data_IF_301672416718
#
_entry.id   IF_301672416718
#
_cell.length_a   1.000
_cell.length_b   1.000
_cell.length_c   1.000
_cell.angle_alpha   90.00
_cell.angle_beta   90.00
_cell.angle_gamma   90.00
#
_symmetry.space_group_name_H-M   'P 1'
#
loop_
_entity.id
_entity.type
_entity.pdbx_description
1 polymer ?
#
# COMPACT_ATOMS: atom_id res chain seq x y z
N UNK A 1 -6.45 24.08 7.55
CA UNK A 1 -7.22 22.98 6.70
C UNK A 1 -6.16 23.00 5.22
N UNK A 2 -5.83 24.31 4.50
CA UNK A 2 -4.69 24.36 3.94
C UNK A 2 -3.20 24.22 3.76
N UNK A 3 -2.48 24.67 5.26
CA UNK A 3 -1.65 23.95 5.29
C UNK A 3 -1.41 22.03 5.23
N UNK A 4 -2.17 21.81 5.98
CA UNK A 4 -2.21 20.16 5.94
C UNK A 4 -2.50 19.69 4.58
N UNK A 5 -3.11 20.25 3.91
CA UNK A 5 -3.77 19.52 2.52
C UNK A 5 -2.02 19.72 1.40
N UNK A 6 -1.27 21.40 1.49
CA UNK A 6 -0.11 21.15 0.57
C UNK A 6 0.85 20.53 1.03
N UNK A 7 0.74 19.90 2.54
CA UNK A 7 1.65 18.82 3.10
C UNK A 7 1.39 17.38 2.54
N UNK A 8 0.10 17.37 2.38
CA UNK A 8 -0.57 15.88 2.35
C UNK A 8 -0.73 15.87 0.36
N UNK A 9 -0.91 16.80 0.03
CA UNK A 9 -0.74 17.03 -1.56
C UNK A 9 0.34 16.66 -2.38
N UNK A 10 1.41 17.78 -2.10
CA UNK A 10 2.55 18.02 -2.41
C UNK A 10 3.71 17.63 -1.91
N UNK A 11 4.66 17.06 -2.42
CA UNK A 11 6.10 16.47 -1.65
C UNK A 11 7.19 17.48 -1.30
N UNK A 12 6.16 18.76 -0.71
CA UNK A 12 7.05 19.99 0.16
C UNK A 12 7.21 19.42 1.16
N UNK A 13 8.37 19.72 1.75
CA UNK A 13 9.12 19.18 3.64
C UNK A 13 8.73 19.82 4.32
N UNK A 14 8.67 19.48 5.80
CA UNK A 14 7.80 20.49 6.72
C UNK A 14 8.56 22.15 6.64
N UNK A 15 10.12 21.96 6.49
CA UNK A 15 11.22 23.06 6.39
C UNK A 15 10.54 24.00 4.75
N UNK A 16 9.93 23.48 3.82
CA UNK A 16 9.30 24.35 2.72
C UNK A 16 7.86 24.47 3.22
N UNK A 17 6.62 23.74 3.79
CA UNK A 17 5.67 24.14 4.02
C UNK A 17 5.30 25.55 5.09
N UNK A 18 6.46 25.42 6.32
CA UNK A 18 6.53 25.60 7.59
C UNK A 18 6.77 27.34 6.77
N UNK A 19 7.65 28.31 6.42
CA UNK A 19 8.18 29.67 5.33
C UNK A 19 6.53 29.40 4.28
N UNK A 20 6.18 28.75 3.77
CA UNK A 20 4.95 28.88 3.14
C UNK A 20 4.26 29.71 3.85
N UNK A 21 3.33 28.99 4.85
CA UNK A 21 2.29 29.71 5.66
C UNK A 21 2.38 30.41 7.09
N UNK A 22 4.16 31.17 7.04
CA UNK A 22 4.49 32.06 7.90
C UNK A 22 4.71 31.33 9.38
N UNK A 23 4.89 30.04 9.60
CA UNK A 23 4.46 29.30 10.41
C UNK A 23 6.31 28.42 10.49
N UNK A 24 6.58 27.96 11.59
CA UNK A 24 8.23 27.89 12.21
C UNK A 24 7.52 26.50 11.99
N UNK A 25 8.58 25.41 11.38
CA UNK A 25 8.55 24.09 11.12
C UNK A 25 8.35 23.06 11.83
N UNK A 26 8.23 23.28 13.38
CA UNK A 26 7.98 23.34 14.20
C UNK A 26 6.42 23.03 14.97
N UNK A 27 5.75 24.43 14.68
CA UNK A 27 4.51 24.68 14.28
C UNK A 27 3.58 23.64 13.34
N UNK A 28 3.99 23.34 11.91
CA UNK A 28 3.87 22.96 10.62
C UNK A 28 3.71 21.50 11.42
N UNK A 29 4.55 20.97 11.96
CA UNK A 29 4.47 19.55 12.45
C UNK A 29 3.45 19.41 13.22
N UNK A 30 3.87 20.05 14.56
CA UNK A 30 2.30 19.69 15.41
C UNK A 30 0.63 20.24 14.74
N UNK A 31 0.64 21.28 13.84
CA UNK A 31 -0.13 20.97 13.20
C UNK A 31 -0.76 20.31 12.37
N UNK A 32 0.41 19.44 11.58
CA UNK A 32 0.18 18.18 10.80
C UNK A 32 -0.26 17.14 11.36
N UNK A 33 0.15 16.70 12.43
CA UNK A 33 -0.02 15.61 13.96
C UNK A 33 -1.17 16.10 14.44
N UNK A 34 -1.66 16.96 14.54
CA UNK A 34 -3.30 16.93 15.06
C UNK A 34 -4.07 17.21 14.33
N UNK A 35 -4.11 17.73 13.08
CA UNK A 35 -5.24 17.43 12.31
C UNK A 35 -5.16 16.83 11.27
N UNK A 36 -4.16 16.08 10.81
CA UNK A 36 -3.95 14.77 9.55
C UNK A 36 -4.91 13.70 9.66
N UNK A 37 -4.89 13.16 11.08
CA UNK A 37 -5.72 12.20 11.43
C UNK A 37 -7.31 12.62 10.73
N UNK A 38 -7.78 13.35 11.13
CA UNK A 38 -8.99 14.72 10.83
C UNK A 38 -9.31 14.32 9.72
N UNK A 39 -8.20 14.48 8.86
CA UNK A 39 -8.39 14.71 7.37
C UNK A 39 -8.11 13.77 6.58
N UNK A 40 -7.16 12.46 7.17
CA UNK A 40 -7.84 11.43 6.18
C UNK A 40 -8.85 10.80 5.71
N UNK A 41 -8.71 10.49 4.48
CA UNK A 41 -9.78 10.22 3.71
C UNK A 41 -10.24 8.58 4.42
N UNK A 42 -11.50 8.34 4.83
CA UNK A 42 -11.88 7.09 5.39
C UNK A 42 -12.03 5.97 4.21
N UNK A 43 -11.32 5.16 4.55
CA UNK A 43 -11.80 3.78 3.60
C UNK A 43 -13.40 3.75 3.08
N UNK A 44 -13.49 3.42 1.84
CA UNK A 44 -14.88 3.20 0.96
C UNK A 44 -15.43 1.93 1.54
N UNK A 45 -16.57 2.01 2.78
CA UNK A 45 -16.52 0.70 3.06
C UNK A 45 -17.72 -0.25 2.34
N UNK A 46 -18.06 0.17 0.90
CA UNK A 46 -19.30 -0.69 0.30
C UNK A 46 -18.58 -0.37 -1.16
N UNK A 47 -18.42 -1.51 -2.04
CA UNK A 47 -18.13 -1.99 -3.13
C UNK A 47 -19.26 -2.63 -4.16
N UNK A 48 -19.45 -2.46 -5.25
CA UNK A 48 -19.78 -3.36 -6.21
C UNK A 48 -19.30 -4.85 -6.28
N UNK A 49 -20.53 -5.85 -6.66
CA UNK A 49 -19.89 -7.18 -6.26
C UNK A 49 -19.17 -7.63 -7.42
N UNK A 50 -18.78 -6.91 -8.45
CA UNK A 50 -17.82 -7.22 -9.29
C UNK A 50 -16.54 -6.56 -9.30
N UNK A 51 -16.63 -5.85 -8.20
CA UNK A 51 -15.20 -5.18 -7.95
C UNK A 51 -14.26 -6.05 -7.84
N UNK A 52 -13.10 -5.70 -8.78
CA UNK A 52 -11.82 -6.29 -8.45
C UNK A 52 -10.87 -5.28 -7.99
N UNK A 53 -9.99 -6.00 -6.49
CA UNK A 53 -9.16 -5.10 -6.02
C UNK A 53 -7.82 -5.81 -6.41
N UNK A 54 -6.93 -5.38 -6.13
CA UNK A 54 -4.80 -5.34 -6.60
C UNK A 54 -4.52 -4.78 -5.08
N UNK A 55 -3.93 -6.06 -4.32
CA UNK A 55 -3.28 -5.19 -3.01
C UNK A 55 -1.88 -5.79 -3.60
N UNK A 56 -0.78 -4.53 -2.60
CA UNK A 56 0.17 -4.95 -2.97
C UNK A 56 0.96 -4.10 -1.67
N UNK A 57 2.45 -4.63 -1.51
CA UNK A 57 3.14 -4.13 -0.13
C UNK A 57 4.37 -3.36 -0.57
N UNK A 58 3.93 -2.18 0.34
CA UNK A 58 5.16 -1.35 -0.52
C UNK A 58 5.87 -0.73 1.13
N UNK A 59 7.33 -1.00 1.39
CA UNK A 59 8.11 -0.29 2.10
C UNK A 59 8.50 0.74 2.38
N UNK A 60 7.76 1.06 3.60
CA UNK A 60 8.32 3.54 3.43
C UNK A 60 9.43 3.02 4.35
N UNK A 61 10.67 4.22 4.04
CA UNK A 61 11.80 4.25 5.17
C UNK A 61 10.85 5.16 6.19
N UNK A 62 11.40 4.82 7.67
CA UNK A 62 11.06 5.40 8.71
C UNK A 62 11.51 5.82 10.03
N UNK A 63 12.33 6.49 10.40
CA UNK A 63 13.06 7.19 11.46
C UNK A 63 12.70 6.46 12.71
N UNK A 64 11.62 6.09 12.87
CA UNK A 64 10.76 6.03 14.19
C UNK A 64 11.09 4.24 14.77
N UNK A 65 12.30 4.22 15.52
CA UNK A 65 12.57 2.81 15.65
C UNK A 65 11.21 1.91 15.96
N UNK A 66 10.80 2.39 16.93
CA UNK A 66 9.33 1.66 17.84
C UNK A 66 8.19 1.25 16.90
N UNK A 67 8.47 1.91 15.78
CA UNK A 67 7.35 0.56 14.39
C UNK A 67 8.08 0.47 13.39
N UNK A 68 9.72 0.64 12.94
CA UNK A 68 10.27 0.39 11.98
C UNK A 68 11.02 -1.18 12.70
N UNK A 69 11.58 -1.51 11.13
CA UNK A 69 12.05 -2.97 11.55
C UNK A 69 13.15 -2.69 9.90
N UNK A 70 14.33 -3.47 10.34
CA UNK A 70 15.22 -3.99 9.51
C UNK A 70 14.60 -4.67 8.39
N UNK A 71 14.54 -4.20 6.92
CA UNK A 71 13.91 -5.06 6.05
C UNK A 71 14.55 -5.30 5.00
N UNK A 72 14.09 -6.60 4.54
CA UNK A 72 14.96 -6.88 2.94
C UNK A 72 15.64 -5.85 1.66
N UNK A 73 15.87 -4.97 2.15
CA UNK A 73 16.97 -3.63 1.87
C UNK A 73 17.91 -2.77 2.31
N UNK A 74 17.82 -3.86 3.66
CA UNK A 74 18.90 -3.26 4.98
C UNK A 74 18.58 -1.74 5.68
N UNK A 75 17.47 -1.54 5.53
CA UNK A 75 17.14 -0.63 5.17
C UNK A 75 15.63 -0.39 6.62
N UNK A 76 15.68 0.59 7.69
CA UNK A 76 14.55 0.85 8.37
C UNK A 76 13.46 1.24 8.04
N UNK A 77 12.56 0.50 8.05
CA UNK A 77 10.99 0.92 7.22
C UNK A 77 10.06 0.13 7.74
N UNK A 78 8.72 0.68 7.74
CA UNK A 78 7.39 0.19 7.69
C UNK A 78 6.94 -0.71 6.21
N UNK A 79 6.49 -1.85 6.57
CA UNK A 79 4.95 -2.60 5.39
C UNK A 79 3.54 -1.55 5.43
N UNK A 80 3.59 -1.12 4.50
CA UNK A 80 2.16 -0.51 4.05
C UNK A 80 1.66 -1.53 3.23
N UNK A 81 0.42 -2.24 3.57
CA UNK A 81 -0.46 -2.88 2.82
C UNK A 81 -1.43 -2.02 1.53
N UNK A 82 -1.39 -1.81 0.15
CA UNK A 82 -2.83 -0.85 0.12
C UNK A 82 -3.36 -1.29 -0.83
N UNK A 83 -4.45 -1.58 -1.11
CA UNK A 83 -5.26 -1.75 -1.82
C UNK A 83 -5.60 -0.92 -2.90
N UNK A 84 -6.04 -1.00 -3.88
CA UNK A 84 -6.65 -0.26 -5.09
C UNK A 84 -7.53 -0.95 -5.88
N UNK A 85 -8.66 -0.10 -6.51
CA UNK A 85 -9.32 -0.40 -7.25
C UNK A 85 -8.49 -0.92 -8.90
N UNK A 86 -8.90 -1.49 -9.19
CA UNK A 86 -8.16 -2.21 -10.04
C UNK A 86 -8.85 -1.51 -11.58
N UNK A 87 -9.92 -1.14 -11.54
CA UNK A 87 -9.99 -0.14 -13.06
C UNK A 87 -9.79 1.34 -12.63
N UNK A 88 -10.71 2.02 -11.47
CA UNK A 88 -10.06 3.25 -11.62
C UNK A 88 -8.59 3.77 -11.01
N UNK A 89 -7.68 2.83 -10.57
CA UNK A 89 -6.46 2.74 -10.03
C UNK A 89 -6.38 3.57 -8.02
N UNK A 90 -7.56 3.76 -7.68
CA UNK A 90 -7.80 4.78 -6.80
C UNK A 90 -7.27 3.73 -5.46
N UNK A 91 -6.49 4.59 -4.40
CA UNK A 91 -6.88 3.69 -3.24
C UNK A 91 -8.01 3.23 -2.71
N UNK A 92 -8.27 2.40 -1.97
CA UNK A 92 -9.69 2.03 -1.79
C UNK A 92 -9.43 1.49 0.20
N UNK A 93 -8.22 1.53 0.54
CA UNK A 93 -8.05 1.08 1.48
C UNK A 93 -6.49 1.09 2.17
N UNK A 94 -5.90 1.65 3.25
CA UNK A 94 -4.25 2.16 3.75
C UNK A 94 -4.59 1.04 5.00
N UNK A 95 -3.52 0.03 5.12
CA UNK A 95 -3.55 -1.04 6.09
C UNK A 95 -2.61 0.17 7.13
N UNK A 96 -2.65 -0.36 8.58
CA UNK A 96 -1.75 -0.01 9.56
C UNK A 96 -0.54 -0.01 9.27
N UNK A 97 0.48 0.66 8.73
CA UNK A 97 1.93 -0.01 9.27
C UNK A 97 2.48 -0.93 10.17
N UNK A 98 2.95 -1.55 9.44
CA UNK A 98 3.21 -2.74 10.26
C UNK A 98 5.26 -2.79 10.17
N UNK A 99 5.95 -3.56 10.75
CA UNK A 99 7.23 -3.22 10.73
C UNK A 99 7.92 -4.08 9.56
N UNK A 100 8.97 -3.79 8.69
CA UNK A 100 9.20 -3.65 7.69
C UNK A 100 9.90 -5.39 7.19
N UNK A 101 9.58 -5.89 8.57
CA UNK A 101 10.28 -7.22 8.48
C UNK A 101 9.20 -8.52 8.32
N UNK A 102 7.98 -7.78 8.11
CA UNK A 102 7.01 -9.00 8.21
C UNK A 102 6.67 -9.43 6.60
N UNK A 103 6.82 -10.56 6.55
CA UNK A 103 5.96 -10.94 5.33
C UNK A 103 4.37 -10.42 5.07
N UNK A 104 4.56 -10.38 3.41
CA UNK A 104 2.79 -9.49 2.88
C UNK A 104 1.42 -10.57 3.28
N UNK A 105 2.01 -12.09 3.23
CA UNK A 105 0.84 -13.12 3.87
C UNK A 105 0.31 -12.62 5.11
N UNK A 106 1.10 -12.39 5.99
CA UNK A 106 1.23 -11.70 7.74
C UNK A 106 0.38 -10.61 7.71
N UNK A 107 1.52 -9.23 6.64
CA UNK A 107 0.60 -8.44 6.79
C UNK A 107 -0.26 -7.86 6.76
N UNK A 108 -0.99 -8.95 5.37
CA UNK A 108 -2.55 -8.56 4.81
C UNK A 108 -3.52 -9.01 6.17
N UNK A 109 -3.07 -9.24 7.06
CA UNK A 109 -4.11 -9.54 7.76
C UNK A 109 -3.78 -8.71 9.06
N UNK A 110 -2.78 -8.86 9.49
CA UNK A 110 -2.38 -7.78 10.95
C UNK A 110 -2.67 -6.50 10.82
N UNK A 111 -2.48 -5.85 9.09
CA UNK A 111 -2.69 -4.47 9.18
C UNK A 111 -3.81 -4.02 9.14
N UNK A 112 -5.68 -5.19 8.89
CA UNK A 112 -6.63 -4.53 8.79
C UNK A 112 -6.58 -4.49 7.55
N UNK A 113 -6.10 -4.42 6.38
CA UNK A 113 -6.09 -4.56 5.11
C UNK A 113 -7.30 -5.58 4.80
N UNK A 114 -7.48 -6.51 4.95
CA UNK A 114 -8.40 -8.09 4.66
C UNK A 114 -9.48 -7.44 5.48
N UNK A 115 -9.63 -7.25 6.43
CA UNK A 115 -10.83 -6.46 6.82
C UNK A 115 -12.13 -5.04 6.02
N UNK A 116 -10.52 -4.47 5.96
CA UNK A 116 -11.30 -3.35 4.65
C UNK A 116 -11.65 -3.62 3.90
N UNK A 117 -11.30 -4.53 2.93
CA UNK A 117 -11.94 -5.19 1.43
C UNK A 117 -12.95 -5.82 2.06
N UNK A 118 -13.36 -6.56 3.31
CA UNK A 118 -14.65 -7.27 3.59
C UNK A 118 -14.57 -8.60 2.95
N UNK A 119 -16.18 -8.79 2.23
CA UNK A 119 -16.48 -9.96 1.73
C UNK A 119 -16.10 -10.09 0.24
N UNK A 120 -15.30 -9.02 -0.33
CA UNK A 120 -15.43 -8.88 -2.28
C UNK A 120 -14.46 -10.11 -2.42
N UNK A 121 -15.09 -10.30 -3.51
CA UNK A 121 -14.69 -11.73 -4.40
C UNK A 121 -13.65 -12.10 -4.67
N UNK A 122 -12.72 -10.59 -5.40
CA UNK A 122 -11.77 -11.11 -6.29
C UNK A 122 -10.54 -9.78 -5.60
N UNK A 123 -9.47 -10.23 -5.16
CA UNK A 123 -8.28 -9.21 -4.85
C UNK A 123 -7.25 -10.15 -5.09
N UNK A 124 -6.22 -9.22 -5.91
CA UNK A 124 -5.22 -9.87 -6.74
C UNK A 124 -4.13 -9.41 -6.35
N UNK A 125 -2.85 -10.08 -6.01
CA UNK A 125 -2.22 -10.15 -5.14
C UNK A 125 -0.59 -10.93 -5.66
N UNK A 126 0.17 -10.77 -5.10
CA UNK A 126 1.38 -11.37 -6.02
C UNK A 126 2.13 -12.40 -5.13
N UNK A 127 2.89 -13.25 -5.87
CA UNK A 127 3.39 -14.77 -4.99
C UNK A 127 3.80 -14.70 -3.72
N UNK A 128 4.02 -13.16 -3.22
CA UNK A 128 4.74 -13.22 -1.33
C UNK A 128 2.92 -13.12 -0.72
N UNK A 129 1.87 -13.18 -1.18
CA UNK A 129 1.14 -13.43 -0.61
C UNK A 129 -0.05 -15.14 -0.65
N UNK A 130 1.11 -15.99 -0.70
CA UNK A 130 0.63 -17.35 -0.66
C UNK A 130 -0.17 -17.59 0.77
N UNK A 131 -1.22 -18.35 0.71
CA UNK A 131 -2.17 -18.74 1.65
C UNK A 131 -3.07 -18.22 2.13
N UNK A 132 -3.23 -16.79 1.62
CA UNK A 132 -4.39 -15.95 1.98
C UNK A 132 -5.84 -16.11 0.88
N UNK A 133 -5.84 -16.61 0.32
CA UNK A 133 -6.91 -17.41 -0.75
C UNK A 133 -7.18 -16.11 -1.66
N UNK A 134 -6.45 -15.12 -1.79
CA UNK A 134 -6.28 -13.98 -2.83
C UNK A 134 -5.68 -15.03 -4.46
N UNK A 135 -6.35 -13.86 -5.36
CA UNK A 135 -5.88 -14.72 -6.60
C UNK A 135 -4.42 -14.11 -6.91
N UNK A 136 -3.34 -15.23 -6.50
CA UNK A 136 -1.87 -14.83 -7.02
C UNK A 136 -1.87 -15.67 -7.92
N UNK A 137 -0.18 -15.34 -9.10
CA UNK A 137 0.31 -16.18 -10.16
C UNK A 137 0.51 -17.26 -9.41
N UNK A 138 0.05 -18.41 -10.85
CA UNK A 138 0.68 -19.83 -11.10
C UNK A 138 2.34 -19.60 -10.66
N UNK A 139 2.89 -20.48 -9.68
CA UNK A 139 4.03 -20.90 -9.43
C UNK A 139 4.82 -22.29 -9.40
N UNK A 140 6.02 -22.53 -9.62
CA UNK A 140 6.46 -23.70 -9.90
C UNK A 140 6.83 -23.99 -8.37
N UNK A 141 6.17 -25.29 -7.95
CA UNK A 141 7.32 -26.52 -7.15
C UNK A 141 8.27 -26.45 -6.02
N UNK A 142 8.78 -27.04 -7.69
CA UNK A 142 10.67 -27.43 -7.74
C UNK A 142 10.79 -26.48 -8.87
N UNK A 143 12.08 -26.02 -8.98
CA UNK A 143 12.92 -25.55 -9.66
C UNK A 143 12.44 -26.06 -11.23
N UNK A 144 13.10 -27.23 -11.36
CA UNK A 144 12.98 -27.99 -12.95
C UNK A 144 11.42 -28.32 -13.00
N UNK A 145 10.76 -28.23 -12.13
CA UNK A 145 9.20 -27.97 -12.96
C UNK A 145 8.84 -26.68 -13.96
N UNK A 146 8.35 -27.11 -14.90
CA UNK A 146 7.76 -26.45 -16.17
C UNK A 146 6.49 -25.93 -15.93
N UNK A 147 6.11 -24.34 -16.12
CA UNK A 147 4.44 -24.23 -16.14
C UNK A 147 3.91 -24.63 -17.36
N UNK A 148 2.56 -25.29 -17.66
CA UNK A 148 2.15 -25.52 -18.63
C UNK A 148 1.97 -24.29 -19.25
N UNK A 149 1.88 -23.86 -20.81
CA UNK A 149 2.07 -22.65 -21.55
C UNK A 149 0.57 -21.92 -20.91
N UNK A 150 -0.98 -22.46 -21.03
CA UNK A 150 -1.73 -21.83 -20.52
C UNK A 150 -1.54 -21.11 -18.76
N UNK A 151 -0.86 -21.96 -18.14
CA UNK A 151 -0.42 -21.15 -16.75
C UNK A 151 0.52 -19.81 -16.95
N UNK A 152 1.79 -19.86 -18.06
CA UNK A 152 2.31 -18.41 -18.49
C UNK A 152 1.76 -17.45 -18.81
N UNK A 153 0.65 -18.25 -20.02
CA UNK A 153 -0.68 -16.79 -20.46
C UNK A 153 -0.95 -16.10 -19.15
N UNK A 154 -1.79 -16.89 -18.25
CA UNK A 154 -2.48 -16.33 -17.11
C UNK A 154 -1.87 -15.71 -16.54
N UNK A 155 -0.18 -15.98 -16.09
CA UNK A 155 0.50 -15.56 -15.50
C UNK A 155 1.40 -14.22 -16.07
N UNK A 156 1.14 -13.85 -17.27
CA UNK A 156 1.20 -12.63 -18.25
C UNK A 156 0.10 -11.78 -18.26
N UNK A 157 -0.78 -12.01 -18.14
CA UNK A 157 -2.40 -11.57 -18.00
C UNK A 157 -2.43 -10.93 -16.21
N UNK A 158 -1.94 -11.30 -15.56
CA UNK A 158 -2.07 -11.19 -13.87
C UNK A 158 -0.78 -10.04 -13.85
N UNK A 159 0.27 -10.26 -14.58
CA UNK A 159 1.31 -8.89 -14.27
C UNK A 159 0.90 -8.09 -14.77
N UNK A 160 0.05 -7.97 -16.21
CA UNK A 160 -0.63 -6.70 -16.75
C UNK A 160 -1.53 -6.20 -16.06
N UNK A 161 -2.24 -7.12 -15.15
CA UNK A 161 -3.52 -6.21 -14.03
C UNK A 161 -2.52 -5.83 -12.79
N UNK A 162 -1.51 -6.06 -12.54
CA UNK A 162 -0.62 -5.48 -10.92
C UNK A 162 -0.05 -4.63 -11.74
N UNK A 163 0.69 -4.49 -12.67
CA UNK A 163 1.54 -2.97 -13.06
C UNK A 163 0.43 -1.80 -12.40
N UNK A 164 -0.67 -2.03 -12.35
CA UNK A 164 -1.84 -1.15 -12.14
C UNK A 164 -1.33 -0.37 -10.75
N UNK A 165 -1.22 -1.05 -9.69
CA UNK A 165 -0.83 -0.91 -8.63
C UNK A 165 1.15 -0.25 -8.16
N UNK A 166 1.81 -0.92 -9.29
CA UNK A 166 2.90 0.38 -9.11
C UNK A 166 2.62 1.52 -9.76
N UNK A 167 1.91 2.04 -10.87
CA UNK A 167 1.64 3.47 -11.33
C UNK A 167 0.90 3.87 -10.08
N UNK A 168 0.19 3.15 -9.32
CA UNK A 168 -0.48 4.23 -8.16
C UNK A 168 0.51 4.28 -7.37
N UNK A 169 1.90 3.46 -7.02
CA UNK A 169 2.68 3.94 -5.78
C UNK A 169 3.85 4.72 -6.51
N UNK A 170 3.46 5.25 -8.06
CA UNK A 170 4.48 5.85 -8.63
C UNK A 170 3.65 7.16 -7.87
N UNK A 171 2.48 7.48 -8.28
CA UNK A 171 1.81 8.93 -7.50
C UNK A 171 2.35 8.98 -6.14
N UNK A 172 2.04 7.92 -5.40
CA UNK A 172 2.21 7.72 -3.80
C UNK A 172 3.23 8.39 -3.59
N UNK A 173 4.51 7.88 -3.78
CA UNK A 173 5.99 8.29 -3.43
C UNK A 173 6.53 9.56 -4.73
N UNK A 174 5.61 10.34 -5.31
CA UNK A 174 6.47 11.13 -6.07
C UNK A 174 6.22 13.01 -5.19
#
# INVERSE_FOLDING_TARGET
MLLVAAYGRTSLTLRQVGPLFGVSKSAADRIVDHLGPALALQSRGRFRKDTVFIVDGTLVPTRDRTVAASSKNYRYSTNHQVVIDADSRLVVAVGKPLPGNRNDCRAWQDSGAKAAVGTTPTVIADGGYRGTGLTIPHYRRHKDEQLPAWKEEHNASHRKVRARVEHTFAHMKS
#
